data_IF_904939705916
#
_entry.id   IF_904939705916
#
_cell.length_a   1.000
_cell.length_b   1.000
_cell.length_c   1.000
_cell.angle_alpha   90.00
_cell.angle_beta   90.00
_cell.angle_gamma   90.00
#
_symmetry.space_group_name_H-M   'P 1'
#
loop_
_entity.id
_entity.type
_entity.pdbx_description
1 polymer ?
#
# COMPACT_ATOMS: atom_id res chain seq x y z
N UNK A 1 -24.19 -7.34 7.15
CA UNK A 1 -23.08 -6.27 7.09
C UNK A 1 -23.23 -5.02 6.24
N UNK A 2 -22.28 -4.12 6.34
CA UNK A 2 -22.52 -2.76 5.99
C UNK A 2 -21.88 -2.96 4.89
N UNK A 3 -22.28 -2.67 3.82
CA UNK A 3 -21.95 -3.07 2.62
C UNK A 3 -20.84 -1.45 2.22
N UNK A 4 -19.82 -1.96 1.74
CA UNK A 4 -18.94 -1.09 1.63
C UNK A 4 -19.15 -0.23 0.47
N UNK A 5 -19.56 0.99 1.11
CA UNK A 5 -19.85 2.24 0.07
C UNK A 5 -18.93 2.79 -0.11
N UNK A 6 -18.07 3.29 0.51
CA UNK A 6 -17.10 4.03 0.59
C UNK A 6 -16.00 3.43 -0.20
N UNK A 7 -15.10 4.26 -0.82
CA UNK A 7 -13.88 4.32 -2.07
C UNK A 7 -12.76 3.51 -1.45
N UNK A 8 -12.94 3.38 -0.20
CA UNK A 8 -11.16 3.68 0.28
C UNK A 8 -11.28 1.88 -0.32
N UNK A 9 -9.85 1.79 -0.83
CA UNK A 9 -9.21 0.47 -1.51
C UNK A 9 -7.95 0.57 -0.78
N UNK A 10 -7.41 -0.77 -0.33
CA UNK A 10 -6.40 -0.62 0.56
C UNK A 10 -5.35 -0.13 -0.96
N UNK A 11 -4.37 0.19 -0.48
CA UNK A 11 -3.09 0.00 -1.05
C UNK A 11 -2.53 -1.27 -1.86
N UNK A 12 -2.32 -1.35 -3.09
CA UNK A 12 -2.07 -2.71 -3.48
C UNK A 12 -3.22 -3.76 -4.33
N UNK A 13 -4.30 -2.92 -4.31
CA UNK A 13 -5.17 -3.40 -4.69
C UNK A 13 -6.38 -2.70 -5.50
N UNK A 14 -6.75 -3.13 -6.57
CA UNK A 14 -8.31 -2.25 -7.02
C UNK A 14 -9.39 -3.30 -6.90
N UNK A 15 -10.69 -2.66 -7.23
CA UNK A 15 -12.07 -3.42 -7.15
C UNK A 15 -12.06 -3.56 -8.70
N UNK A 16 -12.68 -4.76 -8.68
CA UNK A 16 -12.75 -5.11 -9.63
C UNK A 16 -14.40 -4.86 -10.11
N UNK A 17 -15.28 -5.13 -11.55
CA UNK A 17 -16.45 -4.64 -11.86
C UNK A 17 -16.88 -5.24 -11.01
N UNK A 18 -16.83 -6.82 -9.87
CA UNK A 18 -18.11 -7.59 -9.59
C UNK A 18 -17.78 -7.13 -8.43
N UNK A 19 -17.25 -5.94 -7.59
CA UNK A 19 -17.01 -5.48 -6.53
C UNK A 19 -15.72 -6.81 -5.70
N UNK A 20 -15.04 -7.02 -6.27
CA UNK A 20 -14.16 -8.48 -5.38
C UNK A 20 -12.21 -7.35 -5.57
N UNK A 21 -11.77 -7.36 -4.57
CA UNK A 21 -10.70 -6.82 -4.93
C UNK A 21 -9.29 -7.66 -5.57
N UNK A 22 -8.72 -6.82 -6.09
CA UNK A 22 -8.11 -7.95 -6.85
C UNK A 22 -6.55 -7.02 -7.06
N UNK A 23 -5.18 -7.94 -6.43
CA UNK A 23 -4.01 -7.42 -6.33
C UNK A 23 -3.62 -6.60 -7.49
N UNK A 24 -2.84 -6.01 -7.24
CA UNK A 24 -2.18 -5.35 -8.66
C UNK A 24 -0.64 -5.29 -8.00
N UNK A 25 -0.11 -6.33 -8.98
CA UNK A 25 1.80 -6.84 -8.69
C UNK A 25 2.29 -5.57 -8.89
N UNK A 26 2.24 -4.26 -9.70
CA UNK A 26 2.82 -3.76 -9.58
C UNK A 26 3.16 -2.49 -8.06
N UNK A 27 1.57 -2.54 -7.23
CA UNK A 27 1.68 -2.09 -6.03
C UNK A 27 2.24 -3.36 -5.22
N UNK A 28 2.38 -4.22 -4.99
CA UNK A 28 2.62 -5.15 -4.93
C UNK A 28 4.54 -5.25 -4.52
N UNK A 29 4.60 -5.45 -5.48
CA UNK A 29 6.04 -5.21 -5.65
C UNK A 29 7.01 -4.16 -4.87
N UNK A 30 6.52 -2.94 -5.12
CA UNK A 30 6.74 -1.97 -4.40
C UNK A 30 6.80 -1.86 -2.50
N UNK A 31 5.74 -2.33 -2.22
CA UNK A 31 5.56 -2.57 -1.35
C UNK A 31 6.91 -4.22 -0.56
N UNK A 32 6.35 -4.72 -1.26
CA UNK A 32 7.54 -5.94 -1.09
C UNK A 32 9.36 -4.77 -0.83
N UNK A 33 9.59 -4.39 -1.58
CA UNK A 33 10.61 -3.94 -1.75
C UNK A 33 11.07 -2.79 -1.02
N UNK A 34 9.80 -2.17 -0.50
CA UNK A 34 10.22 -1.05 0.42
C UNK A 34 9.96 -0.99 2.02
N UNK A 35 9.30 -1.92 2.55
CA UNK A 35 8.50 -2.24 3.81
C UNK A 35 10.16 -3.09 4.48
N UNK A 36 10.44 -3.61 3.81
CA UNK A 36 11.59 -4.29 4.65
C UNK A 36 12.37 -2.65 5.29
N UNK A 37 12.78 -1.51 4.14
CA UNK A 37 13.65 -0.91 4.40
C UNK A 37 12.91 -0.17 5.48
N UNK A 38 11.88 0.09 5.28
CA UNK A 38 11.49 0.75 6.17
C UNK A 38 11.45 0.03 8.28
N UNK A 39 11.13 -1.26 7.78
CA UNK A 39 11.09 -1.85 9.21
C UNK A 39 12.45 -1.61 9.30
N UNK A 40 13.29 -1.72 9.07
CA UNK A 40 14.89 -1.84 9.81
C UNK A 40 15.78 -0.67 9.41
N UNK A 41 14.57 0.65 9.32
CA UNK A 41 14.33 1.97 9.59
C UNK A 41 15.92 2.37 8.61
N UNK A 42 16.32 2.16 7.51
CA UNK A 42 17.04 2.04 6.36
C UNK A 42 16.55 3.48 5.68
N UNK A 43 15.22 3.68 5.48
CA UNK A 43 14.44 5.03 4.96
C UNK A 43 13.11 4.87 6.01
N UNK A 44 12.71 6.37 6.02
CA UNK A 44 11.66 6.79 7.00
C UNK A 44 10.27 6.33 6.90
N UNK A 45 9.24 6.46 7.00
CA UNK A 45 8.54 5.91 6.44
C UNK A 45 7.53 6.81 5.28
N UNK A 46 8.07 8.16 5.94
CA UNK A 46 7.59 9.08 4.69
C UNK A 46 8.95 9.53 3.67
N UNK A 47 9.92 8.96 3.71
CA UNK A 47 10.43 8.33 2.40
C UNK A 47 9.91 7.35 1.71
N UNK A 48 9.58 6.14 2.77
CA UNK A 48 8.91 4.86 2.25
C UNK A 48 7.97 5.12 1.19
N UNK A 49 6.79 6.22 1.50
CA UNK A 49 5.46 6.45 1.01
C UNK A 49 6.16 7.55 -0.56
N UNK A 50 7.00 8.41 -0.12
CA UNK A 50 7.61 8.99 -1.48
C UNK A 50 7.85 8.01 -2.50
N UNK A 51 8.63 7.03 -1.90
CA UNK A 51 8.92 5.85 -3.51
C UNK A 51 7.98 4.98 -3.51
N UNK A 52 7.28 4.38 -2.72
CA UNK A 52 6.02 3.98 -3.40
C UNK A 52 5.17 4.94 -4.25
N UNK A 53 4.93 6.07 -3.79
CA UNK A 53 4.41 7.00 -4.74
C UNK A 53 4.92 7.26 -6.56
N UNK A 54 6.09 7.48 -6.12
CA UNK A 54 7.10 7.26 -7.27
C UNK A 54 7.24 6.20 -8.28
N UNK A 55 7.18 5.06 -7.64
CA UNK A 55 7.20 3.84 -8.22
C UNK A 55 5.79 3.27 -8.80
N UNK A 56 4.83 3.59 -8.48
CA UNK A 56 3.65 3.53 -8.72
C UNK A 56 2.71 4.29 -9.09
N UNK A 57 2.96 5.56 -9.08
CA UNK A 57 1.92 6.88 -9.17
C UNK A 57 0.84 6.61 -8.74
N UNK A 58 0.66 6.01 -7.41
CA UNK A 58 -0.22 5.99 -6.85
C UNK A 58 0.47 6.68 -5.14
N UNK A 59 -0.83 7.52 -4.43
CA UNK A 59 -0.54 8.20 -3.33
C UNK A 59 -0.35 7.75 -2.05
N UNK A 60 0.56 6.92 -1.08
CA UNK A 60 0.16 6.69 0.28
C UNK A 60 0.54 7.32 1.24
N UNK A 61 0.22 7.61 2.22
CA UNK A 61 0.46 8.52 3.02
C UNK A 61 1.12 7.41 4.27
N UNK A 62 2.37 8.37 5.05
CA UNK A 62 3.25 7.57 5.53
C UNK A 62 2.34 6.37 6.95
N UNK A 63 1.28 7.06 7.33
CA UNK A 63 0.41 6.28 8.24
C UNK A 63 -0.35 5.06 7.78
N UNK A 64 -0.71 5.43 6.61
CA UNK A 64 -1.12 4.00 5.61
C UNK A 64 -0.16 3.12 5.73
N UNK A 65 1.53 3.74 4.79
CA UNK A 65 2.25 2.68 4.79
C UNK A 65 2.80 1.89 6.49
N UNK A 66 2.18 2.75 7.49
CA UNK A 66 3.03 2.23 8.93
C UNK A 66 1.69 0.90 8.81
N UNK A 67 0.43 1.35 8.72
CA UNK A 67 -0.33 0.38 8.82
C UNK A 67 0.12 -1.13 7.92
N UNK A 68 0.36 -0.81 6.69
CA UNK A 68 0.39 -2.05 5.49
C UNK A 68 1.85 -2.44 6.60
N UNK A 69 3.11 -1.89 6.98
CA UNK A 69 4.04 -2.47 7.36
C UNK A 69 3.83 -3.62 8.61
N UNK A 70 2.95 -2.98 9.62
CA UNK A 70 2.86 -3.66 10.83
C UNK A 70 1.89 -5.03 10.17
N UNK A 71 1.02 -5.28 9.01
CA UNK A 71 0.71 -6.73 8.64
C UNK A 71 1.71 -7.20 7.98
N UNK A 72 2.87 -6.78 7.71
CA UNK A 72 4.14 -7.88 7.21
C UNK A 72 4.50 -8.13 7.95
N UNK A 73 4.75 -9.52 7.96
CA UNK A 73 5.49 -10.18 9.23
C UNK A 73 6.47 -11.05 8.68
#
# INVERSE_FOLDING_TARGET
MKRRTSSTIPFGYKLTKDNFLEEIPEEQKALDKIIPLVKTKSISLREGATWIEYETGRYLSHMGLKQIANKYE
#
